data_IF_660328811301
#
_entry.id   IF_660328811301
#
_cell.length_a   1.000
_cell.length_b   1.000
_cell.length_c   1.000
_cell.angle_alpha   90.00
_cell.angle_beta   90.00
_cell.angle_gamma   90.00
#
_symmetry.space_group_name_H-M   'P 1'
#
loop_
_entity.id
_entity.type
_entity.pdbx_description
1 polymer ?
#
# COMPACT_ATOMS: atom_id res chain seq x y z
N UNK A 1 -26.05 -28.15 -50.42
CA UNK A 1 -26.12 -26.81 -50.64
C UNK A 1 -25.81 -26.69 -49.07
N UNK A 2 -24.35 -26.53 -48.05
CA UNK A 2 -23.95 -26.65 -47.05
C UNK A 2 -23.92 -25.33 -46.36
N UNK A 3 -25.04 -24.80 -45.41
CA UNK A 3 -24.82 -23.99 -44.48
C UNK A 3 -23.66 -24.03 -43.14
N UNK A 4 -22.72 -23.24 -42.95
CA UNK A 4 -22.03 -23.81 -42.43
C UNK A 4 -22.05 -22.03 -41.16
N UNK A 5 -23.00 -22.46 -40.40
CA UNK A 5 -22.94 -21.26 -39.44
C UNK A 5 -21.55 -20.76 -38.36
N UNK A 6 -20.86 -20.24 -38.91
CA UNK A 6 -19.27 -20.00 -37.95
C UNK A 6 -19.62 -19.12 -37.14
N UNK A 7 -20.32 -19.77 -35.56
CA UNK A 7 -20.48 -18.78 -34.48
C UNK A 7 -18.85 -18.87 -33.86
N UNK A 8 -18.21 -17.34 -33.70
CA UNK A 8 -16.83 -17.20 -33.40
C UNK A 8 -17.33 -17.22 -31.93
N UNK A 9 -17.49 -17.98 -31.12
CA UNK A 9 -17.60 -17.91 -29.46
C UNK A 9 -16.23 -17.01 -29.34
N UNK A 10 -16.16 -15.60 -29.61
CA UNK A 10 -15.26 -14.94 -28.48
C UNK A 10 -14.89 -14.63 -27.03
N UNK A 11 -15.03 -15.88 -26.00
CA UNK A 11 -15.05 -15.91 -24.86
C UNK A 11 -14.15 -14.78 -24.60
N UNK A 12 -14.47 -13.28 -24.17
CA UNK A 12 -14.29 -12.59 -23.63
C UNK A 12 -13.51 -12.65 -22.24
N UNK A 13 -11.95 -13.14 -22.08
CA UNK A 13 -11.43 -12.97 -21.16
C UNK A 13 -11.78 -11.96 -20.27
N UNK A 14 -12.80 -12.11 -19.51
CA UNK A 14 -13.45 -10.81 -18.36
C UNK A 14 -12.36 -10.89 -17.10
N UNK A 15 -10.83 -10.25 -17.41
CA UNK A 15 -9.72 -10.33 -16.35
C UNK A 15 -10.45 -9.38 -15.53
N UNK A 16 -11.71 -10.54 -14.53
CA UNK A 16 -12.26 -9.41 -12.99
C UNK A 16 -10.89 -8.98 -12.86
N UNK A 17 -10.37 -7.84 -12.16
CA UNK A 17 -9.68 -7.28 -11.40
C UNK A 17 -9.61 -7.59 -10.25
N UNK A 18 -9.56 -8.57 -9.66
CA UNK A 18 -9.75 -9.10 -7.76
C UNK A 18 -8.64 -8.35 -6.88
N UNK A 19 -9.45 -7.94 -6.40
CA UNK A 19 -8.30 -6.96 -4.81
C UNK A 19 -7.53 -7.60 -4.41
N UNK A 20 -6.09 -7.31 -5.00
CA UNK A 20 -5.24 -8.48 -4.30
C UNK A 20 -5.40 -8.45 -2.92
N UNK A 21 -5.23 -9.68 -2.07
CA UNK A 21 -5.73 -9.49 -0.51
C UNK A 21 -4.55 -9.62 -0.10
N UNK A 22 -3.97 -8.78 1.27
CA UNK A 22 -2.65 -8.45 1.57
C UNK A 22 -2.62 -9.28 2.92
N UNK A 23 -3.50 -9.75 3.91
CA UNK A 23 -4.24 -10.33 5.30
C UNK A 23 -5.48 -10.89 5.73
N UNK A 24 -5.02 -10.88 7.04
CA UNK A 24 -6.68 -11.20 7.53
C UNK A 24 -6.38 -10.62 8.87
N UNK A 25 -7.74 -10.08 9.40
CA UNK A 25 -7.91 -9.45 10.82
C UNK A 25 -8.50 -11.01 11.54
N UNK A 26 -7.61 -11.38 12.54
CA UNK A 26 -8.51 -13.09 13.32
C UNK A 26 -8.07 -12.60 14.88
N UNK A 27 -8.94 -12.79 15.62
CA UNK A 27 -8.68 -12.92 17.23
C UNK A 27 -7.99 -11.32 17.53
N UNK A 28 -8.49 -9.73 16.80
CA UNK A 28 -7.09 -8.65 17.03
C UNK A 28 -5.96 -8.89 16.50
N UNK A 29 -5.50 -9.65 15.52
CA UNK A 29 -4.08 -10.08 15.28
C UNK A 29 -4.29 -9.66 13.81
N UNK A 30 -3.26 -9.11 13.24
CA UNK A 30 -3.17 -8.95 11.92
C UNK A 30 -2.13 -10.66 11.02
N UNK A 31 -2.61 -10.51 9.99
CA UNK A 31 -2.07 -11.87 9.75
C UNK A 31 -1.30 -11.40 7.94
N UNK A 32 -0.22 -11.31 7.13
CA UNK A 32 0.09 -11.15 6.34
C UNK A 32 -0.26 -12.53 5.79
N UNK A 33 -0.85 -12.69 4.79
CA UNK A 33 -1.35 -13.97 3.92
C UNK A 33 -1.06 -13.88 2.10
N UNK A 34 -0.78 -12.45 1.92
CA UNK A 34 -0.36 -13.07 0.32
C UNK A 34 1.40 -12.68 0.05
N UNK A 35 1.64 -13.35 -1.10
CA UNK A 35 3.06 -13.43 -1.35
C UNK A 35 3.63 -11.65 -1.59
N UNK A 36 4.46 -11.13 -0.78
CA UNK A 36 4.77 -9.13 -1.43
C UNK A 36 5.96 -9.65 -2.04
N UNK A 37 6.22 -10.45 -2.53
CA UNK A 37 7.74 -10.06 -3.52
C UNK A 37 7.03 -8.80 -4.68
N UNK A 38 5.90 -9.29 -5.38
CA UNK A 38 5.68 -8.25 -6.44
C UNK A 38 5.32 -6.93 -5.84
N UNK A 39 5.13 -6.59 -4.53
CA UNK A 39 4.69 -5.42 -3.84
C UNK A 39 5.89 -4.92 -3.80
N UNK A 40 7.23 -5.85 -3.31
CA UNK A 40 8.30 -5.13 -2.71
C UNK A 40 9.12 -4.89 -3.81
N UNK A 41 8.94 -5.65 -5.30
CA UNK A 41 9.86 -5.00 -6.43
C UNK A 41 9.38 -3.79 -7.07
N UNK A 42 8.01 -3.72 -7.26
CA UNK A 42 7.09 -2.28 -7.13
C UNK A 42 7.64 -1.10 -6.53
N UNK A 43 7.25 -1.50 -5.31
CA UNK A 43 7.88 -0.55 -4.58
C UNK A 43 9.06 0.08 -4.11
N UNK A 44 10.46 -0.65 -4.37
CA UNK A 44 11.50 -0.57 -4.62
C UNK A 44 11.95 0.22 -5.78
N UNK A 45 11.37 -0.25 -6.69
CA UNK A 45 11.18 0.27 -8.51
C UNK A 45 10.89 1.75 -7.96
N UNK A 46 9.61 2.20 -7.56
CA UNK A 46 9.08 3.57 -7.20
C UNK A 46 9.90 4.36 -6.22
N UNK A 47 10.90 3.63 -5.81
CA UNK A 47 11.74 4.63 -4.74
C UNK A 47 12.67 4.75 -5.32
N UNK A 48 13.55 3.97 -6.30
CA UNK A 48 14.45 4.35 -6.89
C UNK A 48 14.37 5.17 -7.77
N UNK A 49 13.28 5.47 -8.83
CA UNK A 49 12.71 6.35 -9.28
C UNK A 49 12.50 8.04 -8.86
N UNK A 50 12.04 7.95 -7.48
CA UNK A 50 12.45 8.63 -6.88
C UNK A 50 13.86 9.41 -5.75
N UNK A 51 14.68 8.72 -6.72
CA UNK A 51 16.34 9.07 -6.31
C UNK A 51 16.64 8.57 -4.32
N UNK A 52 15.47 7.75 -4.07
CA UNK A 52 15.78 6.85 -2.88
C UNK A 52 15.71 5.32 -2.99
N UNK A 53 17.49 5.10 -3.03
CA UNK A 53 17.49 3.63 -3.09
C UNK A 53 17.56 2.94 -1.53
N UNK A 54 16.54 2.23 -1.60
CA UNK A 54 16.06 1.40 -0.58
C UNK A 54 15.90 0.00 -0.58
N UNK A 55 16.12 -0.59 0.26
CA UNK A 55 15.82 -2.11 -0.57
C UNK A 55 14.90 -2.57 1.23
N UNK A 56 13.52 -2.70 0.49
CA UNK A 56 12.71 -3.38 1.77
C UNK A 56 12.73 -4.49 2.39
N UNK A 57 12.68 -4.39 3.34
CA UNK A 57 12.16 -5.35 4.51
C UNK A 57 11.06 -5.43 5.51
N UNK A 58 11.28 -6.19 6.34
CA UNK A 58 10.17 -5.79 7.71
C UNK A 58 8.47 -5.75 7.20
N UNK A 59 7.69 -6.00 6.32
CA UNK A 59 7.00 -6.14 5.89
C UNK A 59 5.51 -5.94 7.22
N UNK A 60 4.78 -5.31 7.59
CA UNK A 60 3.64 -5.53 8.10
C UNK A 60 2.19 -4.86 8.33
N UNK A 61 1.54 -5.20 9.07
CA UNK A 61 0.03 -4.51 8.60
C UNK A 61 -0.07 -3.87 10.49
N UNK A 62 -0.53 -2.59 10.00
CA UNK A 62 -0.47 -1.65 11.35
C UNK A 62 -2.10 -1.08 11.02
N UNK A 63 -2.75 -0.80 12.13
CA UNK A 63 -3.78 0.04 12.09
C UNK A 63 -3.63 1.36 13.22
N UNK A 64 -4.08 2.40 12.55
CA UNK A 64 -4.57 3.13 13.44
C UNK A 64 -6.10 4.10 13.19
N UNK A 65 -5.86 5.16 13.80
CA UNK A 65 -7.50 6.34 14.33
C UNK A 65 -7.00 7.61 13.40
N UNK A 66 -7.39 7.83 12.54
CA UNK A 66 -7.37 9.50 12.14
C UNK A 66 -7.91 10.25 12.97
N UNK A 67 -6.95 10.96 13.67
CA UNK A 67 -6.91 11.99 14.30
C UNK A 67 -8.13 13.22 14.63
N UNK A 68 -8.55 13.29 13.18
CA UNK A 68 -9.35 13.98 13.05
C UNK A 68 -10.78 13.89 12.99
N UNK A 69 -11.18 12.71 11.39
CA UNK A 69 -12.19 11.86 11.28
C UNK A 69 -12.75 11.20 12.46
N UNK A 70 -11.24 10.59 13.01
CA UNK A 70 -11.98 9.27 14.14
C UNK A 70 -12.00 7.89 13.65
N UNK A 71 -11.59 8.11 11.86
CA UNK A 71 -11.80 6.85 11.36
C UNK A 71 -10.80 5.88 11.89
N UNK A 72 -11.23 4.74 11.56
CA UNK A 72 -9.84 3.56 11.82
C UNK A 72 -9.28 3.23 10.55
N UNK A 73 -7.84 3.37 10.18
CA UNK A 73 -7.34 2.81 8.82
C UNK A 73 -6.36 1.65 9.33
N UNK A 74 -6.25 1.35 8.08
CA UNK A 74 -5.37 -0.37 8.22
C UNK A 74 -4.65 -0.20 6.97
N UNK A 75 -3.48 -0.10 7.33
CA UNK A 75 -2.19 0.21 5.87
C UNK A 75 -0.74 -1.43 5.85
N UNK A 76 -0.23 -1.80 4.92
CA UNK A 76 0.78 -2.41 4.67
C UNK A 76 2.30 -1.25 4.66
N UNK A 77 2.89 -2.06 5.53
CA UNK A 77 3.98 -0.92 5.50
C UNK A 77 5.31 -1.66 5.85
N UNK A 78 5.96 -1.26 4.70
CA UNK A 78 7.65 -1.83 4.71
C UNK A 78 8.72 -0.52 4.98
N UNK A 79 9.66 -1.09 5.62
CA UNK A 79 10.98 0.06 5.54
C UNK A 79 12.44 -0.94 5.58
N UNK A 80 13.05 0.28 5.36
CA UNK A 80 14.26 -0.31 4.51
C UNK A 80 15.29 -1.44 5.87
N UNK A 81 16.35 -1.89 5.93
CA UNK A 81 17.16 -2.66 6.85
C UNK A 81 17.79 -1.72 8.16
N UNK A 82 17.88 -0.50 7.72
CA UNK A 82 18.05 -0.04 8.72
C UNK A 82 16.86 1.67 9.65
N UNK A 83 16.18 1.02 8.85
CA UNK A 83 14.68 1.73 9.15
C UNK A 83 14.18 3.53 8.67
N UNK A 84 15.34 4.32 7.97
CA UNK A 84 15.25 5.32 7.21
C UNK A 84 14.42 5.46 6.42
N UNK A 85 13.79 4.69 5.57
CA UNK A 85 12.66 4.92 4.60
C UNK A 85 11.72 3.73 5.56
N UNK A 86 10.54 4.74 5.27
CA UNK A 86 9.45 3.76 5.31
C UNK A 86 8.30 3.97 4.57
N UNK A 87 7.78 2.69 3.95
CA UNK A 87 6.58 2.91 3.07
C UNK A 87 5.22 2.27 3.38
N UNK A 88 4.18 3.36 3.05
CA UNK A 88 2.87 2.32 3.19
C UNK A 88 2.23 2.66 2.10
N UNK A 89 1.29 1.81 2.20
CA UNK A 89 -0.15 1.82 1.10
C UNK A 89 -1.19 1.50 2.47
N UNK A 90 -2.59 2.03 1.94
CA UNK A 90 -3.81 1.85 2.15
C UNK A 90 -4.66 0.91 2.06
N UNK A 91 -5.23 -0.09 3.04
CA UNK A 91 -5.54 -1.31 3.24
C UNK A 91 -7.23 -0.72 3.29
N UNK A 92 -8.07 -1.59 2.72
CA UNK A 92 -9.42 -1.68 2.73
C UNK A 92 -9.79 -3.27 3.91
N UNK A 93 -10.57 -3.04 4.62
CA UNK A 93 -10.63 -4.31 5.34
C UNK A 93 -12.51 -4.95 5.09
N UNK A 94 -12.63 -5.94 4.60
CA UNK A 94 -13.94 -6.45 3.93
C UNK A 94 -13.96 -7.82 5.20
N UNK A 95 -15.13 -7.85 5.74
CA UNK A 95 -15.33 -9.10 6.29
C UNK A 95 -14.17 -10.54 6.97
N UNK A 96 -13.73 -8.80 7.59
CA UNK A 96 -12.26 -9.87 8.07
C UNK A 96 -10.67 -10.09 7.67
N UNK A 97 -11.17 -9.20 5.94
CA UNK A 97 -10.00 -9.61 5.06
C UNK A 97 -9.75 -7.82 4.79
N UNK A 98 -7.83 -7.86 4.35
CA UNK A 98 -7.42 -7.06 4.35
C UNK A 98 -6.96 -6.81 2.70
N UNK A 99 -7.01 -6.30 1.79
CA UNK A 99 -7.19 -5.89 0.60
C UNK A 99 -6.15 -4.30 0.27
N UNK A 100 -5.40 -4.24 -0.89
CA UNK A 100 -5.56 -3.10 -1.43
C UNK A 100 -6.49 -2.39 -1.85
N UNK A 101 -7.27 -1.04 -2.18
CA UNK A 101 -8.42 -0.42 -2.42
C UNK A 101 -8.02 -1.08 -4.09
N UNK A 102 -9.62 -0.92 -4.66
CA UNK A 102 -10.07 -0.83 -6.10
C UNK A 102 -9.89 0.34 -6.70
N UNK A 103 -9.14 0.75 -7.56
CA UNK A 103 -9.55 1.85 -8.83
C UNK A 103 -9.31 3.37 -7.78
N UNK A 104 -10.70 3.78 -8.25
CA UNK A 104 -10.76 5.32 -7.78
C UNK A 104 -10.97 5.41 -5.79
N UNK A 105 -10.83 4.10 -5.35
CA UNK A 105 -11.95 3.90 -3.76
C UNK A 105 -10.33 3.97 -3.31
N UNK A 106 -9.10 4.07 -3.72
CA UNK A 106 -7.94 4.55 -2.96
C UNK A 106 -7.81 5.73 -2.53
N UNK A 107 -7.68 6.04 -1.25
CA UNK A 107 -7.84 7.24 -0.50
C UNK A 107 -6.52 8.32 -0.46
N UNK A 108 -5.41 7.42 -0.15
CA UNK A 108 -4.35 8.36 -0.52
C UNK A 108 -3.08 7.77 -0.88
N UNK A 109 -3.23 6.66 -1.82
CA UNK A 109 -1.69 6.16 -2.63
C UNK A 109 -0.98 5.81 -1.47
N UNK A 110 0.25 5.53 -2.71
CA UNK A 110 1.34 5.32 -1.83
C UNK A 110 2.09 6.42 -1.05
N UNK A 111 2.27 6.33 0.03
CA UNK A 111 3.44 7.14 0.64
C UNK A 111 4.80 6.60 1.33
N UNK A 112 5.72 7.95 1.08
CA UNK A 112 7.29 7.13 1.79
C UNK A 112 7.75 8.40 2.38
N UNK A 113 7.86 7.54 3.90
CA UNK A 113 8.45 8.77 4.79
C UNK A 113 10.22 8.39 4.77
N UNK A 114 10.71 9.51 5.02
CA UNK A 114 12.27 9.34 5.46
C UNK A 114 12.86 10.07 6.17
N UNK A 115 13.91 10.51 6.37
CA UNK A 115 14.48 11.93 6.96
C UNK A 115 14.97 11.46 8.49
N UNK A 116 14.76 10.69 8.79
CA UNK A 116 15.05 10.37 10.86
C UNK A 116 15.19 8.68 10.78
N UNK A 117 16.31 8.49 11.49
CA UNK A 117 16.77 7.02 12.14
C UNK A 117 14.90 6.37 12.57
N UNK A 118 14.40 5.33 12.30
CA UNK A 118 13.36 4.74 13.64
C UNK A 118 12.31 5.46 13.35
N UNK A 119 12.30 7.47 13.71
CA UNK A 119 11.19 8.17 13.97
C UNK A 119 10.31 8.05 12.89
N UNK A 120 10.57 8.33 11.97
CA UNK A 120 9.72 8.63 10.76
C UNK A 120 8.75 7.76 10.46
N UNK A 121 7.57 7.69 10.63
CA UNK A 121 6.34 6.99 10.46
C UNK A 121 5.54 7.45 9.67
N UNK A 122 4.64 6.61 8.36
CA UNK A 122 3.50 6.81 7.77
C UNK A 122 2.01 6.89 8.65
N UNK A 123 1.21 8.11 8.87
CA UNK A 123 -0.20 8.35 9.47
C UNK A 123 -0.70 8.51 8.76
N UNK A 124 -2.19 8.50 8.88
CA UNK A 124 -3.47 9.36 8.35
C UNK A 124 -3.76 10.90 9.15
N UNK A 125 -4.05 11.86 8.92
CA UNK A 125 -4.71 12.76 9.38
C UNK A 125 -5.59 13.79 8.40
N UNK A 126 -7.02 13.48 8.55
CA UNK A 126 -7.46 14.45 8.00
C UNK A 126 -7.82 13.69 6.10
N UNK A 127 -7.57 12.29 6.52
CA UNK A 127 -7.75 11.44 5.32
C UNK A 127 -6.45 11.84 4.42
N UNK A 128 -5.74 12.11 5.18
CA UNK A 128 -4.15 12.41 4.39
C UNK A 128 -3.02 11.79 4.68
N UNK A 129 -2.03 11.17 3.77
CA UNK A 129 -1.03 10.41 4.76
C UNK A 129 0.08 11.48 5.28
N UNK A 130 0.87 11.55 6.39
CA UNK A 130 1.38 12.57 7.02
C UNK A 130 2.65 11.77 7.47
N UNK A 131 4.35 12.04 7.59
CA UNK A 131 4.92 11.23 8.04
C UNK A 131 5.03 12.21 9.69
N UNK A 132 4.37 11.47 10.36
CA UNK A 132 4.77 11.70 12.41
C UNK A 132 6.17 11.05 12.79
N UNK A 133 6.38 11.47 13.66
CA UNK A 133 8.07 11.39 14.51
C UNK A 133 8.85 12.21 14.70
N UNK A 134 9.25 12.33 15.90
CA UNK A 134 10.01 13.23 16.58
C UNK A 134 11.18 12.74 16.37
N UNK A 135 11.85 13.29 15.33
CA UNK A 135 13.37 13.36 15.01
C UNK A 135 14.10 14.31 15.77
N UNK A 136 14.98 13.56 16.43
CA UNK A 136 15.91 14.31 17.67
C UNK A 136 16.52 15.15 16.30
N UNK A 137 16.64 16.56 16.19
CA UNK A 137 18.22 17.30 15.24
C UNK A 137 17.72 17.30 13.93
N UNK A 138 19.08 17.47 13.01
CA UNK A 138 18.72 18.80 12.01
C UNK A 138 18.06 18.20 10.56
N UNK A 139 17.75 16.61 10.90
CA UNK A 139 17.38 15.77 9.50
C UNK A 139 15.02 15.57 9.98
N UNK A 140 14.51 16.82 9.50
CA UNK A 140 13.07 16.48 9.70
C UNK A 140 12.69 15.44 9.18
N UNK A 141 11.29 15.18 9.55
CA UNK A 141 10.63 13.78 8.47
C UNK A 141 10.01 14.35 7.07
N UNK A 142 10.90 14.13 6.31
CA UNK A 142 10.68 13.79 4.63
C UNK A 142 9.17 13.12 4.11
N UNK A 143 7.94 13.18 3.33
CA UNK A 143 7.45 12.99 3.08
C UNK A 143 7.36 13.16 1.10
N UNK A 144 7.14 11.96 1.04
CA UNK A 144 6.64 11.53 -0.59
C UNK A 144 5.43 10.92 -1.06
N UNK A 145 4.52 11.25 -1.52
CA UNK A 145 3.36 10.60 -1.55
C UNK A 145 3.50 10.57 -3.37
N UNK A 146 3.05 9.07 -3.96
CA UNK A 146 3.01 8.46 -5.33
C UNK A 146 0.87 8.32 -5.40
N UNK A 147 0.65 9.18 -5.88
CA UNK A 147 -0.71 8.51 -6.89
C UNK A 147 -0.37 7.27 -7.64
N UNK A 148 -1.03 6.30 -7.51
CA UNK A 148 -1.15 5.61 -8.92
C UNK A 148 -1.93 6.11 -10.11
N UNK A 149 -1.15 6.34 -11.13
CA UNK A 149 -1.54 7.08 -12.10
C UNK A 149 -2.55 6.20 -12.81
N UNK A 150 -3.48 5.71 -13.12
CA UNK A 150 -4.45 4.50 -13.78
C UNK A 150 -3.64 3.81 -15.37
N UNK A 151 -3.36 2.95 -15.53
CA UNK A 151 -3.31 2.61 -16.55
C UNK A 151 -4.58 2.31 -17.03
#
# INVERSE_FOLDING_TARGET
MKKILFVLIAFAFMNTSQAQQIGLVRNAQFRITANLDPIKRQWEQMLLEQKIPAYLVNFEIQSGMDNISGGTYYMLLASNQDRSVKVARALQLKNGYLSFYKGQEEPFGIATCSGCNKACNPTVSAGKWICDGACAGDKPCEKTVTAEIKQ
#
